data_IF_995043745085
#
_entry.id   IF_995043745085
#
_cell.length_a   1.000
_cell.length_b   1.000
_cell.length_c   1.000
_cell.angle_alpha   90.00
_cell.angle_beta   90.00
_cell.angle_gamma   90.00
#
_symmetry.space_group_name_H-M   'P 1'
#
loop_
_entity.id
_entity.type
_entity.pdbx_description
1 polymer ?
#
# COMPACT_ATOMS: atom_id res chain seq x y z
N UNK A 1 20.17 22.44 15.08
CA UNK A 1 19.53 22.13 13.98
C UNK A 1 19.89 20.68 14.16
N UNK A 2 18.74 19.97 14.40
CA UNK A 2 18.45 18.32 15.10
C UNK A 2 18.23 17.64 13.87
N UNK A 3 18.69 16.82 13.41
CA UNK A 3 18.31 15.64 12.67
C UNK A 3 17.14 14.61 13.56
N UNK A 4 16.22 14.73 12.92
CA UNK A 4 15.09 14.05 13.21
C UNK A 4 15.42 12.39 12.27
N UNK A 5 16.51 11.23 12.58
CA UNK A 5 16.78 10.24 11.85
C UNK A 5 16.10 9.21 13.37
N UNK A 6 15.19 8.74 13.01
CA UNK A 6 14.46 7.61 13.62
C UNK A 6 13.50 7.52 15.20
N UNK A 7 12.66 7.40 14.66
CA UNK A 7 11.01 7.64 15.86
C UNK A 7 10.03 8.96 15.50
N UNK A 8 9.93 9.10 14.15
CA UNK A 8 8.25 10.11 14.60
C UNK A 8 6.98 9.61 13.42
N UNK A 9 6.30 8.56 13.31
CA UNK A 9 5.56 8.27 12.41
C UNK A 9 4.54 7.35 13.82
N UNK A 10 5.34 7.02 14.96
CA UNK A 10 4.31 6.20 15.88
C UNK A 10 3.97 6.86 17.04
N UNK A 11 3.45 8.27 17.10
CA UNK A 11 2.79 8.25 18.16
C UNK A 11 1.77 9.93 17.42
N UNK A 12 0.19 9.34 16.83
CA UNK A 12 -0.44 10.34 17.16
C UNK A 12 -1.42 9.37 17.06
N UNK A 13 -2.56 9.37 17.92
CA UNK A 13 -4.17 9.30 18.12
C UNK A 13 -4.29 9.83 16.47
N UNK A 14 -4.48 9.59 15.56
CA UNK A 14 -5.25 10.26 14.48
C UNK A 14 -7.06 10.03 14.58
N UNK A 15 -7.00 10.97 15.97
CA UNK A 15 -8.67 10.94 16.20
C UNK A 15 -8.97 12.15 15.34
N UNK A 16 -9.08 12.22 13.96
CA UNK A 16 -9.66 13.09 13.23
C UNK A 16 -11.22 12.88 13.72
N UNK A 17 -11.14 14.07 14.62
CA UNK A 17 -12.99 14.48 15.46
C UNK A 17 -12.91 15.65 14.14
N UNK A 18 -14.17 15.87 13.52
CA UNK A 18 -14.66 16.88 12.87
C UNK A 18 -14.71 18.09 13.31
N UNK A 19 -13.70 18.95 13.47
CA UNK A 19 -13.95 20.63 13.46
C UNK A 19 -12.87 21.53 12.86
N UNK A 20 -14.00 22.29 12.32
CA UNK A 20 -13.36 23.70 12.00
C UNK A 20 -12.08 24.41 10.83
N UNK A 21 -12.66 24.91 9.77
CA UNK A 21 -11.68 25.52 9.51
C UNK A 21 -10.23 26.02 9.87
N UNK A 22 -9.09 25.97 8.98
CA UNK A 22 -8.05 26.62 9.49
C UNK A 22 -7.20 25.64 8.95
N UNK A 23 -6.99 24.91 9.68
CA UNK A 23 -5.33 24.31 9.23
C UNK A 23 -4.36 24.21 8.68
N UNK A 24 -3.42 24.68 8.10
CA UNK A 24 -2.31 24.94 7.56
C UNK A 24 -2.17 23.62 7.13
N UNK A 25 -1.66 23.16 5.68
CA UNK A 25 -1.32 21.94 5.50
C UNK A 25 0.17 21.60 6.03
N UNK A 26 0.60 20.89 6.77
CA UNK A 26 1.61 20.52 7.71
C UNK A 26 2.32 19.77 6.64
N UNK A 27 3.77 20.79 6.07
CA UNK A 27 4.64 19.79 5.17
C UNK A 27 5.13 19.10 5.87
N UNK A 28 5.30 17.52 4.93
CA UNK A 28 6.06 16.75 5.53
C UNK A 28 7.76 16.92 4.57
N UNK A 29 8.54 16.86 5.43
CA UNK A 29 10.15 16.99 4.59
C UNK A 29 10.35 15.33 4.23
N UNK A 30 10.30 14.95 2.61
CA UNK A 30 11.06 13.52 2.61
C UNK A 30 11.64 13.54 1.42
N UNK A 31 12.72 12.74 1.66
CA UNK A 31 14.21 12.13 0.62
C UNK A 31 13.66 11.21 -0.43
N UNK A 32 12.74 11.30 -1.46
CA UNK A 32 12.66 10.36 -2.66
C UNK A 32 13.49 9.79 -3.65
N UNK A 33 14.47 10.90 -3.75
CA UNK A 33 15.32 10.70 -4.89
C UNK A 33 16.85 11.57 -4.94
N UNK A 34 17.25 12.24 -3.66
CA UNK A 34 18.19 12.92 -3.68
C UNK A 34 18.44 14.23 -2.61
N UNK A 35 18.21 15.32 -3.26
CA UNK A 35 17.82 16.30 -1.66
C UNK A 35 16.20 16.13 -1.01
N UNK A 36 16.30 16.25 0.45
CA UNK A 36 15.09 16.61 0.40
C UNK A 36 14.19 17.46 0.01
N UNK A 37 12.56 17.02 0.10
CA UNK A 37 11.86 18.07 -0.18
C UNK A 37 10.74 18.20 0.07
N UNK A 38 10.00 19.34 0.27
CA UNK A 38 8.59 19.28 1.31
C UNK A 38 7.03 18.29 0.24
N UNK A 39 6.82 18.10 0.87
CA UNK A 39 5.58 17.00 0.24
C UNK A 39 4.55 17.83 1.09
N UNK A 40 2.93 18.04 0.21
CA UNK A 40 1.47 18.33 0.35
C UNK A 40 0.87 17.59 -0.29
N UNK A 41 -0.22 17.58 0.70
CA UNK A 41 -1.56 16.74 0.21
C UNK A 41 -2.60 17.18 0.45
N UNK A 42 -3.92 16.78 -0.22
CA UNK A 42 -5.05 17.72 -0.72
C UNK A 42 -6.03 16.47 -1.10
N UNK A 43 -7.41 16.54 -0.75
CA UNK A 43 -8.42 16.26 -1.35
C UNK A 43 -9.10 16.82 -2.57
N UNK A 44 -9.11 16.34 -3.73
CA UNK A 44 -9.37 17.39 -4.98
C UNK A 44 -10.31 16.54 -5.47
N UNK A 45 -11.75 16.30 -5.33
CA UNK A 45 -13.09 15.66 -6.25
C UNK A 45 -12.93 14.46 -5.18
N UNK A 46 -12.42 13.33 -6.39
CA UNK A 46 -12.37 12.07 -5.61
C UNK A 46 -11.25 11.48 -5.81
N UNK A 47 -9.98 12.47 -5.62
CA UNK A 47 -8.68 12.56 -5.54
C UNK A 47 -8.45 12.77 -4.43
N UNK A 48 -6.96 11.90 -3.89
CA UNK A 48 -5.94 12.12 -3.32
C UNK A 48 -4.64 12.31 -3.62
N UNK A 49 -4.61 14.38 -3.41
CA UNK A 49 -3.58 14.26 -4.20
C UNK A 49 -2.57 14.44 -3.54
N UNK A 50 -0.63 14.06 -4.03
CA UNK A 50 0.36 14.01 -2.87
C UNK A 50 1.17 14.91 -4.09
N UNK A 51 1.76 15.94 -4.15
CA UNK A 51 2.47 16.88 -4.04
C UNK A 51 3.80 16.81 -3.70
N UNK A 52 4.60 17.07 -4.48
CA UNK A 52 6.33 16.96 -3.84
C UNK A 52 6.80 18.45 -4.72
N UNK A 53 7.81 19.20 -3.84
CA UNK A 53 7.95 20.54 -3.93
C UNK A 53 9.37 19.96 -4.97
N UNK A 54 9.18 20.47 -6.15
CA UNK A 54 10.10 20.61 -7.55
C UNK A 54 10.37 19.01 -8.47
N UNK A 55 8.84 18.56 -8.23
CA UNK A 55 8.39 17.84 -9.54
C UNK A 55 7.18 18.27 -9.75
N UNK A 56 7.14 18.35 -10.99
CA UNK A 56 6.20 18.47 -11.93
C UNK A 56 4.87 18.18 -11.89
N UNK A 57 4.42 17.02 -11.60
CA UNK A 57 3.35 15.96 -11.63
C UNK A 57 3.21 15.37 -9.77
N UNK A 58 2.30 15.28 -9.50
CA UNK A 58 1.60 15.00 -8.13
C UNK A 58 1.38 13.48 -8.39
N UNK A 59 1.35 12.77 -7.35
CA UNK A 59 0.84 11.39 -7.35
C UNK A 59 -0.44 11.48 -7.19
N UNK A 60 -1.48 10.55 -7.68
CA UNK A 60 -3.17 10.78 -7.38
C UNK A 60 -3.37 9.78 -7.27
N UNK A 61 -4.22 9.45 -6.05
CA UNK A 61 -5.06 8.02 -5.21
C UNK A 61 -6.58 8.30 -5.33
N UNK A 62 -7.39 7.26 -5.56
CA UNK A 62 -8.75 7.10 -4.78
C UNK A 62 -8.81 7.85 -3.72
N UNK A 63 -9.67 8.85 -3.38
CA UNK A 63 -9.30 9.97 -2.21
C UNK A 63 -10.27 9.34 -0.83
N UNK A 64 -11.11 8.42 -0.79
CA UNK A 64 -12.00 7.28 0.20
C UNK A 64 -10.74 6.50 1.02
N UNK A 65 -11.05 6.83 2.39
CA UNK A 65 -9.93 6.38 3.45
C UNK A 65 -8.63 6.83 2.60
N UNK A 66 -8.20 7.86 2.13
CA UNK A 66 -7.26 8.24 1.85
C UNK A 66 -6.36 9.03 2.64
N UNK A 67 -4.81 7.92 3.09
CA UNK A 67 -3.94 9.11 4.16
C UNK A 67 -2.88 8.24 3.58
N UNK A 68 -1.95 9.21 4.30
CA UNK A 68 -0.37 8.44 4.59
C UNK A 68 0.15 8.06 5.85
N UNK A 69 0.48 7.00 5.76
CA UNK A 69 0.58 6.17 6.82
C UNK A 69 2.13 6.12 7.23
N UNK A 70 3.27 6.52 6.60
CA UNK A 70 4.56 6.00 6.29
C UNK A 70 5.36 6.79 5.60
N UNK A 71 6.86 6.42 6.07
CA UNK A 71 7.92 6.85 5.16
C UNK A 71 9.24 5.72 5.26
N UNK A 72 9.10 5.35 4.57
CA UNK A 72 10.56 3.76 4.35
C UNK A 72 12.25 4.14 3.91
N UNK A 73 12.81 4.35 4.47
CA UNK A 73 13.95 3.94 4.10
C UNK A 73 14.32 2.93 3.21
N UNK A 74 14.33 3.20 1.77
CA UNK A 74 14.52 2.14 0.93
C UNK A 74 15.83 2.56 0.01
N UNK A 75 16.65 2.00 -0.34
CA UNK A 75 17.85 1.96 -1.11
C UNK A 75 18.75 3.13 -1.16
N UNK A 76 18.77 3.98 -0.18
CA UNK A 76 19.39 5.56 0.29
C UNK A 76 18.40 6.20 0.19
N UNK A 77 16.57 5.87 -0.51
CA UNK A 77 15.89 6.57 -0.58
C UNK A 77 14.48 6.88 0.77
N UNK A 78 13.64 8.05 0.75
CA UNK A 78 12.61 7.37 1.36
C UNK A 78 11.49 7.24 0.21
N UNK A 79 10.72 6.21 0.77
CA UNK A 79 9.38 5.76 0.03
C UNK A 79 8.17 5.63 0.66
N UNK A 80 7.56 6.34 0.23
CA UNK A 80 6.00 6.61 1.15
C UNK A 80 5.36 5.76 0.85
N UNK A 81 4.62 5.51 1.84
CA UNK A 81 2.94 4.00 2.13
C UNK A 81 2.03 5.62 2.36
N UNK A 82 1.01 4.83 1.20
CA UNK A 82 -0.73 6.16 1.23
C UNK A 82 -1.30 4.82 0.86
N UNK A 83 -2.48 4.99 2.37
CA UNK A 83 -3.64 3.64 2.32
C UNK A 83 -4.63 4.71 1.50
N UNK A 84 -5.38 3.98 0.60
CA UNK A 84 -6.54 4.28 0.42
C UNK A 84 -7.77 2.83 0.13
N UNK A 85 -8.96 3.27 0.37
CA UNK A 85 -9.76 2.64 0.00
C UNK A 85 -9.94 1.45 -1.91
N UNK A 86 -10.43 0.16 -1.49
CA UNK A 86 -10.31 -0.48 -3.14
C UNK A 86 -11.57 -0.84 -3.50
N UNK A 87 -12.60 -0.46 -2.27
CA UNK A 87 -13.92 -0.44 -2.62
C UNK A 87 -14.67 0.82 -3.38
N UNK A 88 -15.48 0.77 -4.11
CA UNK A 88 -15.88 1.79 -5.13
C UNK A 88 -16.59 2.64 -3.93
N UNK A 89 -17.68 2.01 -2.97
CA UNK A 89 -19.01 2.42 -2.59
C UNK A 89 -18.87 1.94 -0.88
N UNK A 90 -19.58 2.59 -0.36
CA UNK A 90 -20.19 1.96 1.36
C UNK A 90 -20.96 0.39 1.19
N UNK A 91 -21.51 0.87 -0.34
CA UNK A 91 -22.72 -0.62 -0.34
C UNK A 91 -21.72 -2.16 -0.63
N UNK A 92 -21.00 -1.49 -1.74
CA UNK A 92 -20.00 -2.44 -2.55
C UNK A 92 -19.01 -3.07 -1.09
N UNK A 93 -18.70 -1.85 0.16
CA UNK A 93 -18.01 -2.59 1.26
C UNK A 93 -18.41 -3.36 1.71
N UNK A 94 -20.04 -3.07 2.25
CA UNK A 94 -20.98 -3.71 3.69
C UNK A 94 -21.74 -4.85 2.54
N UNK A 95 -21.13 -5.65 1.24
CA UNK A 95 -21.49 -6.89 0.46
C UNK A 95 -20.71 -7.55 0.50
N UNK A 96 -19.77 -6.97 -0.34
CA UNK A 96 -17.82 -7.90 -0.37
C UNK A 96 -16.61 -7.85 0.74
N UNK A 97 -17.08 -6.95 1.74
CA UNK A 97 -16.31 -6.54 2.76
C UNK A 97 -15.19 -5.58 2.67
N UNK A 98 -14.67 -4.72 3.65
CA UNK A 98 -13.97 -3.15 3.61
C UNK A 98 -13.13 -3.91 3.00
N UNK A 99 -11.97 -3.65 1.45
CA UNK A 99 -10.72 -3.40 1.62
C UNK A 99 -10.23 -2.24 1.48
N UNK A 100 -9.22 -2.21 1.93
CA UNK A 100 -7.88 -0.95 2.41
C UNK A 100 -6.68 -1.55 1.50
N UNK A 101 -6.27 -0.62 0.09
CA UNK A 101 -5.07 -1.10 -0.29
C UNK A 101 -3.76 0.07 0.47
N UNK A 102 -2.54 0.06 0.41
CA UNK A 102 -1.48 0.71 -0.02
C UNK A 102 -0.83 0.89 -1.08
N UNK A 103 -0.43 2.42 -1.76
CA UNK A 103 0.61 2.46 -2.63
C UNK A 103 1.79 2.63 -1.61
N UNK A 104 2.47 2.20 -2.70
CA UNK A 104 4.27 2.29 -2.49
C UNK A 104 4.37 3.58 -3.72
N UNK A 105 5.05 4.64 -2.94
CA UNK A 105 5.41 5.78 -3.56
C UNK A 105 6.87 6.37 -3.17
N UNK A 106 7.63 6.56 -4.73
CA UNK A 106 9.22 6.98 -4.46
C UNK A 106 9.77 7.09 -5.98
N UNK A 107 11.06 7.15 -5.97
CA UNK A 107 11.50 7.92 -7.14
C UNK A 107 12.37 5.77 -7.53
N UNK A 108 12.29 5.53 -8.95
CA UNK A 108 12.54 4.49 -9.36
C UNK A 108 13.97 5.05 -9.78
N UNK A 109 14.69 6.36 -9.60
CA UNK A 109 15.86 6.37 -10.51
C UNK A 109 15.71 7.52 -11.20
N UNK A 110 14.46 7.48 -12.36
CA UNK A 110 14.31 8.20 -13.68
C UNK A 110 13.28 9.22 -13.35
N UNK A 111 11.82 8.89 -12.54
CA UNK A 111 11.09 9.51 -12.00
C UNK A 111 10.40 9.50 -10.32
N UNK A 112 9.61 10.10 -10.48
CA UNK A 112 8.74 9.84 -8.75
C UNK A 112 7.38 9.44 -9.48
N UNK A 113 6.59 8.31 -8.99
CA UNK A 113 5.91 7.32 -9.49
C UNK A 113 5.07 6.62 -8.56
N UNK A 114 4.12 5.71 -8.58
CA UNK A 114 3.68 4.15 -7.57
C UNK A 114 4.97 3.07 -8.60
N UNK A 115 5.26 2.70 -7.48
CA UNK A 115 6.26 1.76 -7.51
C UNK A 115 5.89 0.40 -7.03
N UNK A 116 4.58 0.73 -6.53
CA UNK A 116 3.53 -1.13 -6.44
C UNK A 116 2.51 -0.61 -5.47
N UNK A 117 1.21 -1.21 -5.32
CA UNK A 117 0.02 -1.33 -4.58
C UNK A 117 0.29 -2.74 -4.33
N UNK A 118 -0.25 -3.21 -2.78
CA UNK A 118 -0.65 -4.22 -2.28
C UNK A 118 -1.75 -4.04 -1.14
N UNK A 119 -2.65 -5.23 -1.19
CA UNK A 119 -3.68 -4.90 -0.07
C UNK A 119 -3.05 -4.36 1.45
N UNK A 120 -3.44 -3.62 2.05
CA UNK A 120 -3.11 -3.30 3.60
C UNK A 120 -4.14 -4.20 4.15
N UNK A 121 -5.60 -3.98 4.10
CA UNK A 121 -6.38 -4.66 5.13
C UNK A 121 -7.36 -5.40 4.47
N UNK A 122 -7.73 -6.39 4.77
CA UNK A 122 -9.79 -6.24 4.10
C UNK A 122 -10.28 -7.31 5.23
N UNK A 123 -11.70 -7.01 5.89
CA UNK A 123 -12.97 -7.50 6.91
C UNK A 123 -13.59 -7.97 5.56
N UNK A 124 -14.08 -9.36 5.56
CA UNK A 124 -14.67 -10.31 4.37
C UNK A 124 -15.88 -10.64 5.17
N UNK A 125 -16.36 -11.70 4.63
CA UNK A 125 -18.28 -12.09 5.18
C UNK A 125 -17.03 -13.20 5.83
N UNK A 126 -18.34 -13.67 7.02
CA UNK A 126 -18.08 -15.25 7.67
C UNK A 126 -16.92 -15.01 8.75
N UNK A 127 -16.23 -13.82 8.69
CA UNK A 127 -15.33 -13.37 9.56
C UNK A 127 -13.50 -13.63 9.10
N UNK A 128 -13.44 -13.88 7.93
CA UNK A 128 -12.29 -13.64 6.94
C UNK A 128 -11.69 -12.27 7.42
N UNK A 129 -10.67 -12.35 7.16
CA UNK A 129 -9.41 -11.26 7.49
C UNK A 129 -8.74 -10.82 6.92
N UNK A 130 -7.86 -9.88 6.33
CA UNK A 130 -6.52 -10.16 6.03
C UNK A 130 -5.26 -8.51 6.55
N UNK A 131 -4.51 -8.74 7.49
CA UNK A 131 -3.65 -7.94 7.30
C UNK A 131 -2.17 -7.61 7.18
N UNK A 132 -2.06 -6.63 6.51
CA UNK A 132 -0.17 -5.95 6.30
C UNK A 132 0.34 -4.84 6.60
N UNK A 133 1.35 -5.76 7.74
CA UNK A 133 1.96 -5.00 8.41
C UNK A 133 3.64 -4.39 7.23
N UNK A 134 3.71 -3.36 7.01
CA UNK A 134 4.89 -2.58 6.08
C UNK A 134 5.87 -2.64 7.52
N UNK A 135 7.58 -2.91 6.73
CA UNK A 135 8.82 -2.55 7.36
C UNK A 135 9.90 -2.47 6.61
N UNK A 136 10.59 -1.52 7.02
CA UNK A 136 12.01 -1.88 5.81
C UNK A 136 13.32 -1.62 7.26
N UNK A 137 13.73 -2.80 7.25
CA UNK A 137 14.83 -2.77 8.29
C UNK A 137 15.83 -3.05 7.94
N UNK A 138 16.87 -1.82 8.61
CA UNK A 138 17.66 -1.75 8.29
C UNK A 138 18.34 -0.51 7.07
N UNK A 139 17.63 0.04 6.16
CA UNK A 139 17.84 0.83 4.80
C UNK A 139 18.06 0.42 4.28
N UNK A 140 18.04 -1.14 4.17
CA UNK A 140 17.92 -2.06 2.75
C UNK A 140 17.60 -1.85 1.59
N UNK A 141 17.58 -2.74 0.53
CA UNK A 141 16.97 -2.73 -0.46
C UNK A 141 16.08 -3.62 -0.71
N UNK A 142 15.02 -4.31 0.70
CA UNK A 142 13.81 -4.87 0.58
C UNK A 142 13.38 -3.83 1.86
N UNK A 143 11.60 -4.35 1.29
CA UNK A 143 10.70 -3.83 2.11
C UNK A 143 10.21 -5.22 2.61
N UNK A 144 9.73 -5.28 3.91
CA UNK A 144 8.87 -6.28 4.07
C UNK A 144 7.55 -6.17 4.42
N UNK A 145 6.60 -7.04 4.20
CA UNK A 145 5.19 -7.17 3.84
C UNK A 145 5.01 -8.85 4.77
N UNK A 146 5.00 -8.01 6.07
CA UNK A 146 4.62 -9.24 7.72
C UNK A 146 2.67 -9.28 7.34
N UNK A 147 2.45 -10.18 7.22
CA UNK A 147 0.63 -10.58 7.16
C UNK A 147 0.38 -11.51 7.86
N UNK A 148 -0.80 -11.83 8.09
CA UNK A 148 -1.67 -12.50 8.54
C UNK A 148 -3.30 -12.56 7.88
N UNK A 149 -3.60 -13.61 7.71
CA UNK A 149 -4.69 -13.96 7.05
C UNK A 149 -5.68 -15.19 7.99
N UNK A 150 -7.03 -14.82 8.02
CA UNK A 150 -7.93 -15.46 8.69
C UNK A 150 -8.90 -16.11 7.27
N UNK A 151 -9.16 -17.20 7.07
CA UNK A 151 -10.19 -17.40 6.37
C UNK A 151 -11.34 -17.47 6.68
N UNK A 152 -12.45 -17.60 5.65
CA UNK A 152 -13.94 -17.55 6.25
C UNK A 152 -14.52 -18.88 7.45
N UNK A 153 -15.18 -18.62 8.39
CA UNK A 153 -15.23 -19.90 9.48
C UNK A 153 -16.12 -20.61 8.70
N UNK A 154 -15.81 -22.09 7.84
CA UNK A 154 -16.31 -22.95 7.80
C UNK A 154 -16.18 -24.19 8.33
N UNK A 155 -14.57 -24.44 9.07
CA UNK A 155 -13.88 -25.19 10.14
C UNK A 155 -13.94 -24.88 11.51
N UNK A 156 -13.96 -26.16 12.00
CA UNK A 156 -14.30 -26.13 13.72
C UNK A 156 -13.39 -25.51 14.53
N UNK A 157 -12.00 -24.88 13.87
CA UNK A 157 -10.57 -24.40 14.53
C UNK A 157 -10.99 -23.17 13.44
N UNK A 158 -10.54 -22.04 14.10
CA UNK A 158 -10.41 -21.05 13.64
C UNK A 158 -8.18 -20.78 13.85
N UNK A 159 -8.04 -21.03 12.46
CA UNK A 159 -6.35 -20.99 11.94
C UNK A 159 -6.08 -19.82 11.12
N UNK A 160 -5.42 -18.99 11.84
CA UNK A 160 -4.50 -17.86 11.43
C UNK A 160 -3.32 -18.10 10.16
N UNK A 161 -3.28 -17.89 9.25
CA UNK A 161 -2.07 -18.18 8.22
C UNK A 161 -1.24 -16.98 8.61
N UNK A 162 -0.04 -16.93 9.09
CA UNK A 162 1.35 -15.97 9.28
C UNK A 162 2.30 -16.47 8.17
N UNK A 163 2.99 -15.28 7.94
CA UNK A 163 3.82 -15.35 6.80
C UNK A 163 4.88 -14.17 6.44
N UNK A 164 5.66 -13.75 5.75
CA UNK A 164 5.87 -12.89 5.62
C UNK A 164 6.53 -12.29 3.86
N UNK A 165 6.53 -11.29 2.99
CA UNK A 165 6.84 -11.42 1.67
C UNK A 165 7.59 -10.51 1.85
N UNK A 166 8.77 -10.05 0.52
CA UNK A 166 9.41 -8.94 0.55
C UNK A 166 9.67 -8.45 -0.97
N UNK A 167 9.36 -7.27 -0.96
CA UNK A 167 9.72 -6.59 -2.02
C UNK A 167 11.06 -5.43 -2.04
N UNK A 168 11.75 -5.96 -3.46
CA UNK A 168 13.28 -5.33 -3.41
C UNK A 168 12.88 -4.31 -4.20
N UNK A 169 13.72 -3.33 -3.92
CA UNK A 169 13.78 -2.13 -4.74
C UNK A 169 14.74 -2.79 -6.37
N UNK A 170 14.02 -1.87 -7.52
CA UNK A 170 14.70 -2.19 -8.71
C UNK A 170 15.24 -1.09 -9.44
N UNK A 171 16.07 -0.35 -9.90
CA UNK A 171 16.50 1.05 -10.60
C UNK A 171 15.51 1.01 -11.98
N UNK A 172 15.02 1.66 -12.19
CA UNK A 172 14.35 1.94 -13.49
C UNK A 172 12.58 1.01 -13.51
N UNK A 173 12.01 0.65 -12.13
CA UNK A 173 10.73 0.03 -12.30
C UNK A 173 10.21 -0.26 -11.17
N UNK A 174 9.21 -0.62 -10.63
CA UNK A 174 8.26 -1.05 -9.54
C UNK A 174 8.78 -1.74 -8.91
N UNK A 175 8.66 -2.53 -7.61
CA UNK A 175 9.15 -3.27 -6.58
C UNK A 175 8.88 -4.32 -7.23
N UNK A 176 9.85 -5.40 -6.75
CA UNK A 176 9.59 -6.50 -7.39
C UNK A 176 9.61 -7.41 -6.69
N UNK A 177 8.83 -8.45 -6.46
CA UNK A 177 8.76 -9.80 -5.46
C UNK A 177 10.33 -10.26 -5.18
N UNK A 178 10.03 -9.95 -3.86
CA UNK A 178 11.77 -10.91 -3.52
C UNK A 178 11.54 -12.07 -2.27
N UNK A 179 10.73 -12.52 -2.71
CA UNK A 179 10.37 -14.05 -1.77
C UNK A 179 11.71 -15.15 -1.59
N UNK A 180 12.26 -15.32 -0.44
CA UNK A 180 13.31 -16.07 -0.30
C UNK A 180 12.96 -17.68 -0.73
N UNK A 181 11.61 -18.38 -1.13
CA UNK A 181 11.51 -19.27 -2.20
C UNK A 181 9.91 -18.96 -2.63
N UNK A 182 9.87 -19.84 -3.84
CA UNK A 182 8.31 -19.52 -4.73
C UNK A 182 7.23 -20.72 -3.56
N UNK A 183 6.83 -19.79 -3.65
CA UNK A 183 5.25 -20.11 -2.68
C UNK A 183 4.48 -21.56 -3.15
N UNK A 184 3.81 -21.83 -2.44
CA UNK A 184 3.42 -23.46 -2.86
C UNK A 184 2.03 -23.03 -3.70
N UNK A 185 1.51 -23.67 -4.82
CA UNK A 185 0.43 -23.41 -5.34
C UNK A 185 -0.51 -23.79 -4.51
N UNK A 186 -2.10 -22.81 -4.40
CA UNK A 186 -2.94 -23.06 -4.05
C UNK A 186 -3.05 -22.06 -2.46
N UNK A 187 -2.51 -21.41 -2.41
CA UNK A 187 -2.21 -20.84 -1.39
C UNK A 187 -2.44 -19.14 -1.64
N UNK A 188 -2.08 -18.14 -0.34
CA UNK A 188 -2.39 -17.06 -0.29
C UNK A 188 -1.57 -16.46 -0.84
N UNK A 189 -0.28 -16.75 -0.29
CA UNK A 189 0.99 -16.54 -0.67
C UNK A 189 1.11 -16.48 -2.04
N UNK A 190 1.00 -17.32 -2.77
CA UNK A 190 0.94 -18.05 -4.30
C UNK A 190 -0.24 -16.58 -4.94
N UNK A 191 -1.10 -16.76 -4.75
CA UNK A 191 -2.60 -15.64 -5.46
C UNK A 191 -1.46 -14.26 -5.48
N UNK A 192 -1.24 -14.10 -3.79
CA UNK A 192 -0.82 -12.64 -3.32
C UNK A 192 0.35 -12.09 -4.78
N UNK A 193 1.60 -12.90 -4.93
CA UNK A 193 2.29 -13.10 -5.50
C UNK A 193 2.16 -12.75 -6.93
N UNK A 194 1.13 -13.64 -7.57
CA UNK A 194 0.74 -12.91 -8.98
C UNK A 194 -0.11 -11.75 -8.82
N UNK A 195 -1.02 -11.88 -8.32
CA UNK A 195 -1.42 -10.47 -8.23
C UNK A 195 -0.52 -9.36 -8.39
N UNK A 196 0.51 -9.65 -7.67
CA UNK A 196 1.63 -8.38 -7.58
C UNK A 196 2.02 -8.27 -8.73
N UNK A 197 2.24 -9.59 -9.62
CA UNK A 197 3.36 -9.75 -11.02
C UNK A 197 1.95 -8.70 -11.96
N UNK A 198 1.19 -8.95 -11.67
CA UNK A 198 -0.32 -8.23 -12.49
C UNK A 198 -0.11 -6.87 -12.65
N UNK A 199 -0.03 -6.22 -11.24
CA UNK A 199 0.00 -4.46 -10.68
C UNK A 199 1.06 -4.30 -10.89
N UNK A 200 2.56 -5.20 -10.98
CA UNK A 200 3.56 -4.90 -11.48
C UNK A 200 3.96 -4.13 -12.86
N UNK A 201 3.13 -5.24 -13.31
CA UNK A 201 3.23 -4.65 -15.22
C UNK A 201 2.15 -3.91 -15.52
N UNK A 202 0.95 -3.89 -14.82
CA UNK A 202 0.45 -2.20 -14.98
C UNK A 202 1.01 -0.80 -14.29
N UNK A 203 1.65 -1.04 -13.71
CA UNK A 203 2.93 0.03 -13.59
C UNK A 203 3.83 0.52 -14.41
N UNK A 204 3.59 -0.10 -15.37
CA UNK A 204 5.23 -0.28 -16.62
C UNK A 204 3.87 0.31 -17.77
N UNK A 205 3.84 1.22 -18.27
CA UNK A 205 4.91 2.40 -18.12
C UNK A 205 4.54 3.01 -16.87
N UNK A 206 5.82 4.10 -16.30
CA UNK A 206 5.91 4.63 -14.92
C UNK A 206 4.25 5.69 -14.73
N UNK A 207 3.64 5.37 -14.01
CA UNK A 207 2.22 5.42 -13.32
C UNK A 207 2.23 6.54 -11.75
N UNK A 208 1.61 7.61 -12.02
CA UNK A 208 1.49 8.99 -11.10
C UNK A 208 0.14 8.59 -10.63
N UNK A 209 -1.22 8.21 -11.30
CA UNK A 209 -1.92 8.41 -10.84
C UNK A 209 -2.88 6.55 -11.07
N UNK A 210 -3.32 6.54 -9.91
CA UNK A 210 -4.21 5.36 -9.39
C UNK A 210 -5.90 5.43 -9.90
N UNK A 211 -6.32 4.57 -10.55
CA UNK A 211 -7.45 4.46 -10.15
C UNK A 211 -8.53 3.30 -9.75
N UNK A 212 -9.45 2.69 -9.48
CA UNK A 212 -10.17 1.13 -9.06
C UNK A 212 -10.27 0.70 -10.45
N UNK A 213 -10.54 1.14 -11.49
CA UNK A 213 -10.46 0.59 -12.59
C UNK A 213 -9.70 0.21 -13.71
N UNK A 214 -8.19 0.91 -13.28
CA UNK A 214 -6.79 0.68 -13.64
C UNK A 214 -6.38 -0.86 -12.63
N UNK A 215 -6.75 -1.16 -11.63
CA UNK A 215 -6.55 -1.82 -10.72
C UNK A 215 -7.34 -2.96 -10.63
N UNK A 216 -8.59 -3.28 -11.56
CA UNK A 216 -9.46 -3.58 -11.51
C UNK A 216 -9.12 -5.42 -12.15
N UNK A 217 -8.59 -5.65 -13.42
CA UNK A 217 -7.80 -6.68 -13.57
C UNK A 217 -6.91 -7.41 -13.28
N UNK A 218 -6.38 -6.84 -12.19
CA UNK A 218 -5.41 -7.86 -11.51
C UNK A 218 -5.86 -8.77 -10.36
N UNK A 219 -7.22 -8.75 -10.49
CA UNK A 219 -7.66 -9.69 -8.98
C UNK A 219 -7.62 -8.82 -7.17
N UNK A 220 -6.75 -7.48 -7.59
CA UNK A 220 -6.48 -6.96 -6.42
C UNK A 220 -7.33 -6.49 -5.58
N UNK A 221 -8.83 -6.31 -6.53
CA UNK A 221 -9.96 -5.58 -5.89
C UNK A 221 -11.12 -6.96 -5.46
N UNK A 222 -10.35 -8.37 -5.34
CA UNK A 222 -11.49 -9.25 -4.98
C UNK A 222 -10.61 -10.09 -4.66
N UNK A 223 -10.59 -10.00 -3.14
CA UNK A 223 -10.00 -11.02 -2.73
C UNK A 223 -10.92 -12.58 -2.12
N UNK A 224 -12.00 -12.38 -2.37
CA UNK A 224 -12.94 -13.18 -2.09
C UNK A 224 -12.42 -14.88 -3.23
N UNK A 225 -12.45 -14.44 -4.16
CA UNK A 225 -11.77 -14.78 -5.26
C UNK A 225 -10.68 -15.60 -5.60
N UNK A 226 -10.35 -15.47 -4.51
CA UNK A 226 -8.59 -15.51 -4.66
C UNK A 226 -8.52 -16.65 -3.50
N UNK A 227 -9.56 -16.47 -2.53
CA UNK A 227 -9.30 -17.23 -1.07
C UNK A 227 -10.15 -18.50 -1.26
N UNK A 228 -9.94 -19.50 -2.56
CA UNK A 228 -10.18 -21.04 -2.71
C UNK A 228 -9.97 -21.62 -1.47
N UNK A 229 -10.15 -21.86 -0.41
CA UNK A 229 -10.48 -22.81 0.74
C UNK A 229 -9.21 -23.95 -0.16
N UNK A 230 -8.10 -24.64 0.46
CA UNK A 230 -7.59 -25.97 -0.10
C UNK A 230 -8.14 -27.01 -0.03
N UNK A 231 -8.30 -27.89 -0.96
CA UNK A 231 -9.30 -29.20 -0.75
C UNK A 231 -8.82 -30.01 0.77
N UNK A 232 -9.40 -29.93 1.42
CA UNK A 232 -9.49 -30.72 2.75
C UNK A 232 -9.02 -32.63 2.28
#
# INVERSE_FOLDING_TARGET
MRLLSRRALFAAPLALAPTAAGAQPSAVQINPAGPPCLLTTAVVGERFRITFAGWPLPIELPARRARLLAAFPLAGREVLAAAFAGDRSPAEAAEHGRLDLVALIGSDGAALRVLGVEMLSWQGPGGASFDTMLDAPGHGVALRLARVATPPERATRSFHLIWSDYLAWRQGGPLADAAPRPPRPGTWQAALARIRGQVAALLVPPCTTLTLNLLAPTGLLDPQAEIVAPPG
#
